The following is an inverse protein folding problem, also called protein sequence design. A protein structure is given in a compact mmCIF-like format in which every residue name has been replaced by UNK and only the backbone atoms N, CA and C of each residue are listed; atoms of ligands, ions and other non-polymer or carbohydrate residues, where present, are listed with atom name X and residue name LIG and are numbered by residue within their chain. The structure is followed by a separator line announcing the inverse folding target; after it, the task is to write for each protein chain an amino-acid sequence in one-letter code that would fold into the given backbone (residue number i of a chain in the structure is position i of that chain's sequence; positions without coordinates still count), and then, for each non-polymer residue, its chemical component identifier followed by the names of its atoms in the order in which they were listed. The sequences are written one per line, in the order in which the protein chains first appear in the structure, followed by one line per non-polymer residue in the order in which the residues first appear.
data_IF_024307557835
#
_entry.id   IF_024307557835
#
_cell.length_a   1.000
_cell.length_b   1.000
_cell.length_c   1.000
_cell.angle_alpha   90.00
_cell.angle_beta   90.00
_cell.angle_gamma   90.00
#
_symmetry.space_group_name_H-M   'P 1'
#
loop_
_entity.id
_entity.type
_entity.pdbx_description
1 polymer ?
#
# COMPACT_ATOMS: atom_id res chain seq x y z
N UNK A 1 -38.04 -18.52 -16.31
CA UNK A 1 -37.46 -17.55 -16.06
C UNK A 1 -37.36 -17.24 -14.63
N UNK A 2 -36.15 -17.58 -13.78
CA UNK A 2 -36.19 -17.59 -12.45
C UNK A 2 -35.85 -15.56 -11.54
N UNK A 3 -36.53 -14.71 -11.52
CA UNK A 3 -35.79 -13.61 -11.13
C UNK A 3 -34.72 -13.95 -10.30
N UNK A 4 -33.56 -13.61 -10.24
CA UNK A 4 -32.59 -13.14 -9.69
C UNK A 4 -32.54 -11.81 -8.58
N UNK A 5 -33.28 -12.42 -7.47
CA UNK A 5 -33.26 -11.28 -6.30
C UNK A 5 -32.09 -10.50 -6.21
N UNK A 6 -31.92 -9.47 -6.70
CA UNK A 6 -30.53 -8.78 -6.71
C UNK A 6 -30.65 -8.26 -5.27
N UNK A 7 -29.29 -9.30 -4.76
CA UNK A 7 -29.04 -8.81 -3.36
C UNK A 7 -28.94 -7.35 -3.18
N UNK A 8 -30.08 -6.56 -2.93
CA UNK A 8 -29.78 -5.19 -2.80
C UNK A 8 -29.44 -4.70 -1.03
N UNK A 9 -28.67 -3.91 -1.22
CA UNK A 9 -28.60 -2.86 0.12
C UNK A 9 -29.12 -3.05 0.57
N UNK A 10 -29.56 -3.55 2.25
CA UNK A 10 -30.54 -2.92 3.34
C UNK A 10 -30.80 -1.85 3.97
N UNK A 11 -30.56 -0.79 3.58
CA UNK A 11 -30.18 0.32 3.76
C UNK A 11 -29.60 0.97 5.30
N UNK A 12 -28.44 -0.04 5.72
CA UNK A 12 -27.64 -0.14 6.43
C UNK A 12 -26.60 0.94 6.29
N UNK A 13 -26.15 1.92 7.18
CA UNK A 13 -25.23 2.88 6.72
C UNK A 13 -24.07 2.20 6.44
N UNK A 14 -23.39 2.31 5.32
CA UNK A 14 -22.02 2.33 4.46
C UNK A 14 -20.96 3.20 5.39
N UNK A 15 -20.24 2.36 5.77
CA UNK A 15 -18.74 3.14 6.62
C UNK A 15 -18.39 3.68 5.31
N UNK A 16 -17.96 5.02 5.48
CA UNK A 16 -17.33 5.93 5.13
C UNK A 16 -16.04 5.19 4.49
N UNK A 17 -15.70 5.42 2.33
CA UNK A 17 -14.53 4.82 2.35
C UNK A 17 -12.84 5.25 2.62
N UNK A 18 -13.02 6.56 3.10
CA UNK A 18 -12.11 7.21 3.77
C UNK A 18 -11.57 7.13 5.06
N UNK A 19 -10.81 7.28 5.53
CA UNK A 19 -10.35 7.55 7.00
C UNK A 19 -8.95 8.31 7.35
N UNK A 20 -9.22 9.61 7.19
CA UNK A 20 -7.59 10.24 7.58
C UNK A 20 -7.00 9.75 8.90
N UNK A 21 -5.97 9.96 8.86
CA UNK A 21 -4.57 9.32 9.52
C UNK A 21 -3.63 10.84 10.29
N UNK A 22 -4.34 11.33 11.20
CA UNK A 22 -3.58 12.73 11.92
C UNK A 22 -3.23 12.39 13.35
N UNK A 23 -1.98 12.63 13.90
CA UNK A 23 -0.76 12.64 13.15
C UNK A 23 -0.59 11.77 12.30
N UNK A 24 -0.02 11.32 11.27
CA UNK A 24 0.88 10.33 10.09
C UNK A 24 1.16 9.49 11.19
N UNK A 25 0.96 8.21 10.85
CA UNK A 25 1.38 7.02 12.08
C UNK A 25 2.73 6.01 10.80
N UNK A 26 4.02 5.81 11.57
CA UNK A 26 4.93 5.38 10.99
C UNK A 26 4.58 3.97 10.87
N UNK A 27 5.12 3.36 9.49
CA UNK A 27 4.68 2.16 9.02
C UNK A 27 5.51 1.72 8.12
N UNK A 28 6.26 0.06 7.86
CA UNK A 28 6.79 -0.64 7.52
C UNK A 28 6.36 -1.07 6.26
N UNK A 29 7.01 -0.59 4.68
CA UNK A 29 6.14 -0.99 3.52
C UNK A 29 7.31 -1.74 2.96
N UNK A 30 6.84 -3.81 2.59
CA UNK A 30 7.62 -4.59 2.12
C UNK A 30 7.62 -3.90 -0.11
N UNK A 31 8.68 -3.78 -0.22
CA UNK A 31 8.04 -3.40 -1.26
C UNK A 31 8.17 -4.66 -2.71
N UNK A 32 8.75 -5.50 -2.07
CA UNK A 32 9.10 -6.76 -2.94
C UNK A 32 7.66 -7.70 -2.98
N UNK A 33 6.93 -7.68 -1.77
CA UNK A 33 5.87 -8.05 -2.23
C UNK A 33 4.77 -6.98 -2.69
N UNK A 34 4.94 -5.47 -2.98
CA UNK A 34 4.11 -4.52 -3.21
C UNK A 34 4.51 -4.42 -5.07
N UNK A 35 5.67 -4.87 -5.38
CA UNK A 35 6.16 -4.92 -6.85
C UNK A 35 7.00 -6.42 -7.09
N UNK A 36 5.88 -7.21 -7.44
CA UNK A 36 6.32 -8.73 -7.46
C UNK A 36 7.12 -8.92 -8.68
N UNK A 37 8.16 -9.57 -8.38
CA UNK A 37 8.63 -9.87 -9.53
C UNK A 37 8.38 -10.51 -10.89
N UNK A 38 8.59 -9.86 -12.20
CA UNK A 38 8.66 -10.56 -13.23
C UNK A 38 8.94 -11.60 -13.17
N UNK A 39 8.01 -12.58 -13.72
CA UNK A 39 8.36 -14.57 -13.76
C UNK A 39 9.93 -14.47 -14.86
N UNK A 40 9.62 -13.63 -15.90
CA UNK A 40 10.30 -13.62 -17.12
C UNK A 40 11.14 -12.42 -16.97
N UNK A 41 12.62 -12.64 -16.34
CA UNK A 41 13.23 -11.32 -16.40
C UNK A 41 13.85 -10.87 -17.44
N UNK A 42 13.42 -9.72 -18.47
CA UNK A 42 14.38 -9.07 -19.54
C UNK A 42 15.00 -8.30 -18.82
N UNK A 43 15.25 -7.47 -18.12
CA UNK A 43 16.16 -6.22 -17.38
C UNK A 43 17.49 -6.60 -17.07
N UNK A 44 18.60 -6.08 -16.97
CA UNK A 44 19.87 -6.10 -16.43
C UNK A 44 20.10 -5.84 -15.57
N UNK A 45 21.53 -5.91 -14.89
CA UNK A 45 21.43 -5.11 -13.10
C UNK A 45 22.00 -4.05 -13.71
N UNK A 46 21.85 -2.93 -12.34
CA UNK A 46 22.52 -1.51 -13.01
C UNK A 46 22.50 -1.20 -11.64
N UNK A 47 23.67 -0.56 -11.10
CA UNK A 47 23.88 -0.43 -9.39
C UNK A 47 23.35 1.18 -9.25
N UNK A 48 22.95 1.44 -9.94
CA UNK A 48 22.70 2.96 -9.77
C UNK A 48 21.06 2.83 -10.09
N UNK A 49 19.76 1.98 -10.23
CA UNK A 49 19.03 1.46 -10.27
C UNK A 49 17.54 1.33 -8.93
N UNK A 50 16.83 2.02 -8.99
CA UNK A 50 15.96 1.49 -7.99
C UNK A 50 15.61 0.34 -7.48
N UNK A 51 16.02 0.13 -5.98
CA UNK A 51 15.67 -0.68 -4.78
C UNK A 51 14.78 -1.06 -4.54
N UNK A 52 13.89 -2.27 -5.40
CA UNK A 52 12.32 -2.01 -5.35
C UNK A 52 11.84 -3.53 -4.35
N UNK A 53 13.11 -3.51 -3.61
CA UNK A 53 13.21 -4.96 -2.94
C UNK A 53 13.49 -5.35 -1.37
N UNK A 54 12.99 -4.37 -0.64
CA UNK A 54 13.14 -4.03 0.29
C UNK A 54 12.14 -3.68 1.70
N UNK A 55 12.40 -3.89 2.06
CA UNK A 55 11.43 -3.42 3.65
C UNK A 55 11.74 -1.35 3.67
N UNK A 56 10.91 -0.39 3.67
CA UNK A 56 11.38 0.76 3.81
C UNK A 56 10.09 1.66 4.86
N UNK A 57 10.78 2.13 5.89
CA UNK A 57 10.24 3.54 7.00
C UNK A 57 8.71 3.61 5.51
N UNK A 58 8.13 4.17 6.20
CA UNK A 58 6.52 5.17 6.00
C UNK A 58 6.11 5.94 6.46
N UNK A 59 5.13 6.79 5.75
CA UNK A 59 4.16 7.73 6.84
C UNK A 59 3.03 7.21 6.13
N UNK A 60 1.70 7.12 6.89
CA UNK A 60 0.38 6.72 6.56
C UNK A 60 -0.50 8.14 6.98
N UNK A 61 -0.62 8.78 5.89
CA UNK A 61 -1.71 9.73 5.85
C UNK A 61 -3.00 9.44 6.42
N UNK A 62 -4.11 8.43 5.47
CA UNK A 62 -4.93 8.04 5.23
C UNK A 62 -5.55 6.58 4.97
N UNK A 63 -6.18 6.10 5.27
CA UNK A 63 -6.81 4.52 4.68
C UNK A 63 -7.73 5.06 3.95
N UNK A 64 -7.85 3.83 2.79
CA UNK A 64 -9.24 4.46 1.24
C UNK A 64 -9.45 3.05 1.42
N UNK A 65 -10.95 2.61 1.87
CA UNK A 65 -11.35 1.61 1.00
C UNK A 65 -11.52 1.18 -0.52
N UNK A 66 -11.21 0.05 -1.36
CA UNK A 66 -11.53 -0.16 -2.47
C UNK A 66 -13.07 -0.64 -2.51
N UNK A 67 -13.63 -0.68 -3.98
CA UNK A 67 -14.90 -1.06 -4.15
C UNK A 67 -15.27 -2.47 -3.55
N UNK A 68 -13.79 -3.63 -3.36
CA UNK A 68 -14.16 -5.05 -2.75
C UNK A 68 -14.14 -5.14 -1.63
N UNK A 69 -13.82 -4.01 -0.98
CA UNK A 69 -14.23 -3.70 0.58
C UNK A 69 -12.51 -3.79 1.25
N UNK A 70 -11.88 -3.81 0.66
CA UNK A 70 -10.19 -4.62 0.60
C UNK A 70 -9.65 -2.78 1.77
N UNK A 71 -9.02 -2.58 2.57
CA UNK A 71 -8.05 -1.51 2.89
C UNK A 71 -6.63 -1.15 2.40
N UNK A 72 -6.78 0.13 1.89
CA UNK A 72 -5.65 0.31 1.62
C UNK A 72 -4.75 2.11 2.02
N UNK A 73 -3.79 2.03 2.74
CA UNK A 73 -3.07 3.04 2.94
C UNK A 73 -2.95 4.35 2.10
N UNK A 74 -2.80 5.38 2.55
CA UNK A 74 -2.06 6.47 1.61
C UNK A 74 -1.09 6.70 2.42
N UNK A 75 0.61 6.48 1.85
CA UNK A 75 1.98 6.10 2.49
C UNK A 75 2.40 6.89 1.84
N UNK A 76 3.61 7.87 2.60
CA UNK A 76 4.98 8.69 1.57
C UNK A 76 5.95 7.53 2.26
N UNK A 77 6.80 7.25 1.61
CA UNK A 77 8.25 6.75 1.42
C UNK A 77 9.50 6.82 1.08
N UNK A 78 10.36 6.71 0.89
CA UNK A 78 11.40 6.85 0.39
C UNK A 78 11.98 5.46 -0.67
N UNK A 79 12.37 5.90 -1.47
CA UNK A 79 12.93 4.40 -2.43
C UNK A 79 14.40 4.82 -2.91
N UNK A 80 15.58 3.96 -2.45
CA UNK A 80 17.15 4.03 -2.51
C UNK A 80 17.18 4.07 -3.99
N UNK A 81 18.12 4.55 -4.45
CA UNK A 81 18.80 4.32 -5.90
C UNK A 81 20.27 4.85 -5.75
N UNK A 82 21.19 4.10 -6.18
CA UNK A 82 22.53 4.39 -6.41
C UNK A 82 22.66 4.53 -4.65
N UNK A 83 23.75 5.86 -4.33
CA UNK A 83 23.60 6.78 -3.02
C UNK A 83 22.33 7.36 -2.49
N UNK A 84 21.27 7.77 -3.29
CA UNK A 84 20.07 8.80 -3.27
C UNK A 84 18.90 7.99 -2.88
N UNK A 85 18.17 8.99 -2.60
CA UNK A 85 16.67 8.30 -1.86
C UNK A 85 15.63 9.60 -2.77
N UNK A 86 14.50 8.90 -3.45
CA UNK A 86 13.61 9.84 -3.63
C UNK A 86 12.34 9.34 -3.33
N UNK A 87 11.74 10.03 -2.37
CA UNK A 87 9.92 9.89 -1.85
C UNK A 87 8.84 9.66 -2.53
N UNK A 88 8.02 8.93 -2.73
CA UNK A 88 6.75 8.41 -3.29
C UNK A 88 5.51 8.73 -2.63
N UNK A 89 4.68 9.13 -3.12
CA UNK A 89 3.57 8.61 -1.92
C UNK A 89 2.03 8.21 -3.24
N UNK A 90 1.88 6.98 -1.86
CA UNK A 90 1.66 5.66 -2.55
C UNK A 90 0.19 4.81 -1.54
N UNK A 91 -0.93 4.65 -2.90
CA UNK A 91 -1.86 3.64 -1.79
C UNK A 91 -0.85 1.98 -2.19
N UNK A 92 -1.15 1.65 -0.99
CA UNK A 92 -0.35 0.15 -0.40
C UNK A 92 -1.34 -0.60 0.21
N UNK A 93 -1.48 -1.52 -0.49
CA UNK A 93 -2.62 -2.71 0.49
C UNK A 93 -2.58 -2.50 2.00
N UNK A 94 -3.36 -2.88 2.51
CA UNK A 94 -2.99 -2.71 4.20
C UNK A 94 -2.00 -4.08 4.35
N UNK A 95 -2.31 -5.02 3.80
CA UNK A 95 -1.51 -6.32 4.10
C UNK A 95 -0.10 -6.63 3.48
N UNK A 96 0.01 -5.40 2.85
CA UNK A 96 1.54 -5.04 2.59
C UNK A 96 2.26 -4.12 3.85
N UNK A 97 1.54 -3.12 4.61
CA UNK A 97 1.72 -2.52 5.95
C UNK A 97 1.68 -3.66 7.09
N UNK A 98 3.24 -3.05 7.64
CA UNK A 98 3.14 -3.14 8.98
C UNK A 98 3.29 -2.42 10.06
N UNK A 99 2.52 -1.83 11.15
CA UNK A 99 2.73 -1.01 12.09
C UNK A 99 4.67 -1.22 12.31
N UNK A 100 5.14 0.06 12.19
CA UNK A 100 6.31 0.08 12.97
C UNK A 100 6.26 0.08 14.77
N UNK A 101 6.60 -0.68 15.16
CA UNK A 101 6.51 -1.02 16.95
C UNK A 101 7.69 -0.35 17.24
N UNK A 102 8.00 0.47 18.02
CA UNK A 102 9.45 1.30 18.53
C UNK A 102 10.32 0.25 19.25
N UNK A 103 11.14 -0.17 17.92
CA UNK A 103 12.26 -1.13 18.72
C UNK A 103 13.21 -0.78 19.89
N UNK A 104 12.11 -1.38 21.47
CA UNK A 104 12.58 -1.20 22.27
C UNK A 104 14.19 -1.59 22.60
#
# INVERSE_FOLDING_TARGET
MGDLQGIGYNGQPVPPPFRRVDPPVPVLVDLGVLFPREPHRHGGYNPAGLQMHAVVEGRLTCWGMCEQGYWWGLVTYDIAYGAQRKSVTHWVPAWVLKRQMDPR
#
